data_IF_055368952541
#
_entry.id   IF_055368952541
#
_cell.length_a   1.000
_cell.length_b   1.000
_cell.length_c   1.000
_cell.angle_alpha   90.00
_cell.angle_beta   90.00
_cell.angle_gamma   90.00
#
_symmetry.space_group_name_H-M   'P 1'
#
loop_
_entity.id
_entity.type
_entity.pdbx_description
1 polymer ?
#
# COMPACT_ATOMS: atom_id res chain seq x y z
N UNK A 1 -4.69 4.46 3.12
CA UNK A 1 -3.78 3.25 2.65
C UNK A 1 -2.64 2.96 3.29
N UNK A 2 -2.24 1.73 3.05
CA UNK A 2 -0.54 1.15 3.91
C UNK A 2 -0.04 0.94 2.71
N UNK A 3 1.64 1.49 3.05
CA UNK A 3 2.96 1.33 2.26
C UNK A 3 3.83 -0.27 2.74
N UNK A 4 3.77 -0.84 2.37
CA UNK A 4 4.33 -2.50 2.42
C UNK A 4 5.12 -2.96 1.29
N UNK A 5 6.34 -2.43 1.00
CA UNK A 5 7.60 -3.09 0.90
C UNK A 5 7.92 -4.26 1.11
N UNK A 6 7.56 -5.20 2.22
CA UNK A 6 7.77 -6.71 2.37
C UNK A 6 6.52 -7.23 2.66
N UNK A 7 5.63 -6.78 2.35
CA UNK A 7 4.34 -7.85 2.20
C UNK A 7 4.08 -8.98 3.32
N UNK A 8 4.43 -7.72 4.98
CA UNK A 8 4.38 -8.14 6.02
C UNK A 8 2.79 -7.58 6.37
N UNK A 9 1.99 -6.81 5.80
CA UNK A 9 0.79 -6.63 6.40
C UNK A 9 -0.30 -8.02 6.08
N UNK A 10 -1.23 -8.30 7.40
CA UNK A 10 -1.64 -9.79 7.51
C UNK A 10 -3.29 -9.53 7.27
N UNK A 11 -3.46 -10.41 6.34
CA UNK A 11 -5.00 -10.59 6.15
C UNK A 11 -6.03 -10.14 7.04
N UNK A 12 -5.88 -10.63 8.18
CA UNK A 12 -6.04 -10.47 9.99
C UNK A 12 -5.85 -8.28 10.56
N UNK A 13 -5.25 -8.38 9.58
CA UNK A 13 -5.16 -6.42 9.89
C UNK A 13 -6.56 -5.96 10.12
N UNK A 14 -6.57 -4.96 11.29
CA UNK A 14 -8.11 -4.65 11.73
C UNK A 14 -8.47 -3.46 10.91
N UNK A 15 -7.20 -2.57 10.02
CA UNK A 15 -7.43 -1.77 8.90
C UNK A 15 -8.80 -2.35 7.76
N UNK A 16 -8.94 -3.38 7.62
CA UNK A 16 -9.44 -4.24 6.49
C UNK A 16 -10.63 -4.49 7.02
N UNK A 17 -11.08 -4.36 8.36
CA UNK A 17 -12.50 -4.40 8.79
C UNK A 17 -12.98 -2.99 9.09
N UNK A 18 -12.44 -1.68 8.83
CA UNK A 18 -13.02 -0.62 9.12
C UNK A 18 -13.67 0.01 7.59
N UNK A 19 -14.65 0.56 8.15
CA UNK A 19 -15.56 1.09 6.89
C UNK A 19 -14.62 1.76 5.73
N UNK A 20 -14.69 1.56 4.62
CA UNK A 20 -14.12 2.59 3.40
C UNK A 20 -13.36 1.51 2.48
N UNK A 21 -12.12 1.39 1.61
CA UNK A 21 -11.70 0.71 0.69
C UNK A 21 -10.05 1.26 1.25
N UNK A 22 -9.27 0.33 1.20
CA UNK A 22 -7.93 0.22 1.39
C UNK A 22 -7.48 -0.32 0.26
N UNK A 23 -6.19 0.84 0.10
CA UNK A 23 -5.59 0.38 -0.99
C UNK A 23 -3.88 0.28 -0.24
N UNK A 24 -3.34 -0.84 -0.46
CA UNK A 24 -1.94 -1.63 -0.08
C UNK A 24 -1.02 -1.28 -1.40
N UNK A 25 -0.13 -0.29 -0.99
CA UNK A 25 0.83 -0.65 -2.16
C UNK A 25 2.05 -1.77 -1.70
N UNK A 26 2.25 -2.96 -2.47
CA UNK A 26 2.86 -4.29 -1.87
C UNK A 26 4.10 -3.82 -2.51
N UNK A 27 5.31 -3.90 -2.20
CA UNK A 27 6.48 -3.80 -2.69
C UNK A 27 7.03 -5.14 -3.43
N UNK A 28 6.38 -6.00 -3.77
CA UNK A 28 6.41 -6.77 -4.52
C UNK A 28 5.50 -7.74 -5.60
N UNK A 29 5.41 -8.26 -6.30
CA UNK A 29 4.72 -8.94 -7.23
C UNK A 29 3.67 -10.35 -6.21
N UNK A 30 2.59 -10.00 -5.86
CA UNK A 30 1.66 -10.70 -5.24
C UNK A 30 1.47 -12.24 -6.06
N UNK A 31 0.93 -13.34 -5.76
CA UNK A 31 0.28 -14.55 -6.10
C UNK A 31 -1.45 -14.09 -6.17
N UNK A 32 -1.90 -14.34 -7.25
CA UNK A 32 -3.28 -14.68 -7.79
C UNK A 32 -4.10 -14.87 -6.00
N UNK A 33 -3.64 -15.69 -5.19
CA UNK A 33 -4.31 -16.09 -4.27
C UNK A 33 -3.89 -15.34 -3.25
N UNK A 34 -2.68 -14.65 -2.93
CA UNK A 34 -2.92 -13.36 -2.17
C UNK A 34 -3.91 -12.11 -2.53
N UNK A 35 -3.69 -11.65 -3.99
CA UNK A 35 -4.60 -10.90 -4.66
C UNK A 35 -5.87 -11.04 -4.26
N UNK A 36 -6.50 -12.37 -4.81
CA UNK A 36 -8.27 -12.54 -4.43
C UNK A 36 -7.80 -12.74 -2.59
N UNK A 37 -6.80 -12.96 -2.09
CA UNK A 37 -7.41 -12.92 -0.08
C UNK A 37 -7.24 -11.35 -0.15
N UNK A 38 -6.92 -10.81 -0.71
CA UNK A 38 -6.89 -9.27 0.13
C UNK A 38 -7.88 -8.42 -0.44
N UNK A 39 -8.37 -8.67 -1.75
CA UNK A 39 -9.45 -8.33 -2.08
C UNK A 39 -10.80 -8.56 -1.97
N UNK A 40 -10.81 -9.91 -1.37
CA UNK A 40 -11.79 -9.94 -0.07
C UNK A 40 -11.90 -9.49 1.15
N UNK A 41 -10.81 -9.61 1.63
CA UNK A 41 -10.48 -8.47 2.85
C UNK A 41 -10.77 -7.15 2.45
N UNK A 42 -11.65 -6.62 1.43
CA UNK A 42 -12.12 -5.14 0.82
C UNK A 42 -10.64 -4.42 0.59
N UNK A 43 -9.69 -5.00 0.39
CA UNK A 43 -8.05 -4.39 -0.08
C UNK A 43 -7.71 -4.63 -1.46
N UNK A 44 -7.77 -3.61 -1.91
CA UNK A 44 -7.28 -2.89 -3.56
C UNK A 44 -5.40 -3.02 -3.10
N UNK A 45 -4.68 -4.07 -4.32
CA UNK A 45 -3.48 -4.34 -4.03
C UNK A 45 -2.68 -3.43 -5.27
N UNK A 46 -1.67 -2.35 -5.05
CA UNK A 46 -1.08 -1.69 -5.84
C UNK A 46 0.64 -2.30 -5.99
N UNK A 47 0.45 -2.98 -7.27
CA UNK A 47 1.79 -3.34 -7.01
C UNK A 47 2.84 -2.33 -7.74
N UNK A 48 3.93 -2.00 -6.81
CA UNK A 48 4.86 -1.69 -6.66
C UNK A 48 6.74 -2.26 -6.28
N UNK A 49 6.95 -3.39 -7.08
CA UNK A 49 8.03 -4.06 -7.01
C UNK A 49 9.56 -3.55 -6.74
N UNK A 50 10.11 -3.56 -6.09
CA UNK A 50 11.31 -3.26 -5.49
C UNK A 50 12.10 -4.45 -5.48
N UNK A 51 13.51 -3.29 -5.67
CA UNK A 51 14.84 -4.83 -5.20
C UNK A 51 15.21 -4.60 -3.27
N UNK A 52 14.41 -3.52 -2.44
CA UNK A 52 15.81 -3.48 -1.63
C UNK A 52 14.10 -3.54 -0.43
N UNK A 53 12.77 -4.17 -0.88
CA UNK A 53 11.84 -3.99 0.23
C UNK A 53 11.51 -2.44 0.13
N UNK A 54 11.48 -1.65 -0.09
CA UNK A 54 11.24 -0.18 -0.27
C UNK A 54 10.61 0.33 -1.51
N UNK A 55 9.02 0.47 -0.65
CA UNK A 55 8.38 1.72 -2.20
C UNK A 55 9.13 2.56 -2.43
N UNK A 56 8.84 2.73 -3.82
CA UNK A 56 9.08 4.06 -4.55
C UNK A 56 7.59 4.99 -4.14
N UNK A 57 7.84 6.25 -3.30
CA UNK A 57 7.08 6.75 -2.76
C UNK A 57 6.53 7.55 -4.22
N UNK A 58 7.97 8.14 -5.30
CA UNK A 58 7.64 9.11 -6.07
C UNK A 58 6.40 8.73 -7.19
N UNK A 59 6.98 7.64 -7.63
CA UNK A 59 5.66 6.09 -8.26
C UNK A 59 4.65 6.19 -7.49
N UNK A 60 4.31 5.88 -5.93
CA UNK A 60 3.06 6.07 -5.20
C UNK A 60 2.36 6.97 -5.76
N UNK A 61 2.86 8.22 -5.17
CA UNK A 61 2.20 9.61 -5.46
C UNK A 61 1.61 9.94 -6.39
N UNK A 62 2.28 9.62 -7.69
CA UNK A 62 2.26 9.87 -8.97
C UNK A 62 0.84 8.86 -9.50
N UNK A 63 1.03 7.67 -9.17
CA UNK A 63 -0.51 6.62 -9.27
C UNK A 63 -1.43 6.79 -8.76
N UNK A 64 -1.49 7.87 -7.43
CA UNK A 64 -2.24 7.92 -6.52
C UNK A 64 -2.63 9.57 -7.11
N UNK A 65 -2.12 10.31 -7.78
CA UNK A 65 -2.57 11.25 -8.68
C UNK A 65 -2.91 11.25 -10.06
N UNK A 66 -3.10 10.26 -10.68
CA UNK A 66 -3.19 9.70 -11.83
C UNK A 66 -5.08 8.90 -11.92
N UNK A 67 -4.85 9.01 -10.04
CA UNK A 67 -6.71 8.39 -9.49
C UNK A 67 -7.37 9.50 -9.00
N UNK A 68 -6.70 10.39 -9.30
CA UNK A 68 -7.62 11.55 -8.57
C UNK A 68 -7.43 11.97 -7.33
N UNK A 69 -6.21 11.38 -6.36
CA UNK A 69 -5.78 11.76 -5.32
C UNK A 69 -5.04 12.90 -4.93
N UNK A 70 -5.72 14.07 -4.25
CA UNK A 70 -5.15 15.12 -4.43
C UNK A 70 -4.48 15.34 -3.27
N UNK A 71 -4.65 14.61 -2.28
CA UNK A 71 -4.60 14.79 -0.99
C UNK A 71 -4.14 13.53 -0.14
N UNK A 72 -3.09 13.74 0.61
CA UNK A 72 -2.69 12.11 1.68
C UNK A 72 -2.07 13.06 2.97
N UNK A 73 -2.76 12.05 3.74
CA UNK A 73 -2.46 12.25 5.17
C UNK A 73 -1.36 10.97 5.64
N UNK A 74 0.07 11.43 6.05
CA UNK A 74 0.86 10.26 6.26
C UNK A 74 0.89 10.30 7.54
N UNK A 75 0.51 9.21 8.28
CA UNK A 75 0.73 8.62 9.79
C UNK A 75 1.56 7.76 9.79
N UNK A 76 2.83 7.58 10.83
CA UNK A 76 3.46 6.61 11.23
C UNK A 76 4.86 6.46 10.23
N UNK A 77 5.78 5.88 11.19
CA UNK A 77 7.18 5.12 10.47
C UNK A 77 7.88 6.53 10.21
N UNK A 78 9.25 6.40 10.97
CA UNK A 78 10.28 7.53 11.20
C UNK A 78 10.86 8.00 9.29
N UNK A 79 10.74 5.95 8.77
CA UNK A 79 11.61 6.22 7.48
C UNK A 79 10.40 6.59 6.22
N UNK A 80 9.13 6.60 6.50
CA UNK A 80 8.31 6.92 5.93
C UNK A 80 7.85 8.45 5.93
N UNK A 81 7.92 8.64 6.94
CA UNK A 81 8.10 10.19 6.86
C UNK A 81 9.43 11.05 6.46
N UNK A 82 10.54 10.37 6.84
CA UNK A 82 11.88 10.69 6.44
C UNK A 82 12.17 10.64 4.97
N UNK A 83 11.47 10.19 3.97
CA UNK A 83 11.64 9.61 2.79
C UNK A 83 10.76 10.70 1.78
N UNK A 84 9.81 11.59 2.55
CA UNK A 84 9.01 12.48 2.27
C UNK A 84 9.57 14.23 1.96
N UNK A 85 10.49 13.95 2.98
CA UNK A 85 11.56 15.24 2.97
C UNK A 85 12.86 15.35 2.57
#
# INVERSE_FOLDING_TARGET
>A
MIVDGKGRTPLTAQVFNEPGRTLLALGRTGTPEEKAAFAQAGAEILESPTAEGLVDLEKLLRALGEREITSVLVEGGGILLGSLF
#
